data_IF_796046560991
#
_entry.id   IF_796046560991
#
_cell.length_a   1.000
_cell.length_b   1.000
_cell.length_c   1.000
_cell.angle_alpha   90.00
_cell.angle_beta   90.00
_cell.angle_gamma   90.00
#
_symmetry.space_group_name_H-M   'P 1'
#
loop_
_entity.id
_entity.type
_entity.pdbx_description
1 polymer ?
#
# COMPACT_ATOMS: atom_id res chain seq x y z
N UNK A 1 -2.24 14.47 -5.49
CA UNK A 1 -2.07 15.11 -5.21
C UNK A 1 -3.32 16.23 -4.80
N UNK A 2 -4.53 16.12 -5.18
CA UNK A 2 -5.51 16.27 -4.59
C UNK A 2 -6.32 16.58 -3.21
N UNK A 3 -6.12 15.45 -2.57
CA UNK A 3 -5.78 15.26 -0.89
C UNK A 3 -5.22 16.48 -0.08
N UNK A 4 -3.87 16.33 -0.84
CA UNK A 4 -2.57 17.24 -0.20
C UNK A 4 -2.61 18.54 0.07
N UNK A 5 -3.58 19.18 -1.76
CA UNK A 5 -3.91 20.39 -1.39
C UNK A 5 -4.65 21.19 -0.65
N UNK A 6 -5.47 20.11 0.18
CA UNK A 6 -7.17 20.57 1.03
C UNK A 6 -6.44 20.63 2.27
N UNK A 7 -5.55 20.10 2.68
CA UNK A 7 -5.17 20.82 3.97
C UNK A 7 -4.25 21.60 4.11
N UNK A 8 -4.99 22.89 4.51
CA UNK A 8 -4.17 24.03 5.38
C UNK A 8 -3.30 24.05 6.74
N UNK A 9 -2.23 24.51 6.27
CA UNK A 9 -1.70 24.25 7.78
C UNK A 9 -0.90 25.98 8.13
N UNK A 10 -0.35 26.19 8.63
CA UNK A 10 0.86 27.25 8.98
C UNK A 10 1.83 27.33 8.79
N UNK A 11 3.07 26.21 9.15
CA UNK A 11 4.44 25.82 9.12
C UNK A 11 4.08 24.11 8.56
N UNK A 12 5.10 24.33 7.47
CA UNK A 12 5.85 22.88 7.17
C UNK A 12 6.94 22.81 7.36
N UNK A 13 7.83 22.19 7.87
CA UNK A 13 9.50 22.10 7.97
C UNK A 13 9.93 20.33 7.28
N UNK A 14 10.24 20.73 5.87
CA UNK A 14 10.57 19.81 4.97
C UNK A 14 12.05 19.24 4.51
N UNK A 15 12.68 18.91 5.19
CA UNK A 15 13.89 18.34 5.57
C UNK A 15 14.27 17.94 3.94
N UNK A 16 15.55 17.86 3.73
CA UNK A 16 15.94 17.66 2.55
C UNK A 16 16.43 16.21 2.36
N UNK A 17 16.88 15.39 1.29
CA UNK A 17 17.54 14.13 1.55
C UNK A 17 18.77 14.36 2.18
N UNK A 18 19.40 13.78 3.15
CA UNK A 18 20.69 13.60 3.00
C UNK A 18 21.59 12.62 1.98
N UNK A 19 22.25 12.33 2.06
CA UNK A 19 22.98 11.26 1.63
C UNK A 19 22.51 10.31 0.96
N UNK A 20 22.98 9.94 -0.49
CA UNK A 20 21.84 8.50 -1.01
C UNK A 20 22.55 7.36 -0.58
N UNK A 21 22.35 6.34 -0.27
CA UNK A 21 23.11 4.83 -0.72
C UNK A 21 22.06 4.05 -1.52
N UNK A 22 23.04 3.22 -2.21
CA UNK A 22 22.40 2.08 -3.32
C UNK A 22 22.09 1.02 -1.87
N UNK A 23 20.90 -0.15 -2.10
CA UNK A 23 20.82 -1.24 -1.73
C UNK A 23 21.70 -1.87 -1.91
N UNK A 24 22.25 -2.89 -0.68
CA UNK A 24 23.55 -3.88 -1.10
C UNK A 24 22.56 -4.81 -1.13
N UNK A 25 21.26 -5.27 -1.81
CA UNK A 25 20.25 -6.36 -2.23
C UNK A 25 20.88 -6.49 -3.76
N UNK A 26 21.96 -5.95 -4.72
CA UNK A 26 22.27 -6.75 -5.89
C UNK A 26 21.12 -6.01 -7.06
N UNK A 27 20.17 -5.01 -6.66
CA UNK A 27 18.64 -4.44 -7.51
C UNK A 27 19.76 -3.54 -8.01
N UNK A 28 19.97 -3.11 -8.99
CA UNK A 28 20.36 -1.76 -9.82
C UNK A 28 18.89 -1.43 -9.99
N UNK A 29 19.15 0.26 -9.52
CA UNK A 29 18.74 1.35 -9.96
C UNK A 29 17.71 2.24 -8.26
N UNK A 30 17.82 0.96 -7.24
CA UNK A 30 17.65 1.36 -6.08
C UNK A 30 18.42 2.19 -5.28
N UNK A 31 18.15 3.13 -4.73
CA UNK A 31 18.79 4.22 -3.62
C UNK A 31 17.72 4.34 -2.40
N UNK A 32 18.27 4.72 -1.22
CA UNK A 32 17.30 5.28 -0.34
C UNK A 32 18.44 6.18 0.22
N UNK A 33 17.79 7.24 1.04
CA UNK A 33 18.08 8.84 1.62
C UNK A 33 17.36 8.73 2.47
N UNK A 34 18.07 9.55 4.35
CA UNK A 34 16.79 9.58 5.10
C UNK A 34 16.56 11.27 5.00
N UNK A 35 16.03 12.18 5.09
CA UNK A 35 15.28 13.27 5.27
C UNK A 35 15.62 13.73 6.64
N UNK A 36 17.13 14.04 6.36
CA UNK A 36 18.18 14.53 7.23
C UNK A 36 19.31 15.89 7.01
N UNK A 37 18.58 16.29 6.66
CA UNK A 37 19.42 17.37 5.74
C UNK A 37 18.42 18.55 6.83
N UNK A 38 19.46 19.88 6.66
CA UNK A 38 18.70 21.58 6.90
C UNK A 38 17.16 21.45 6.27
N UNK A 39 16.21 21.82 7.05
CA UNK A 39 14.90 21.48 7.13
C UNK A 39 14.60 22.85 6.57
N UNK A 40 13.81 22.84 4.95
CA UNK A 40 13.24 24.38 4.18
C UNK A 40 11.93 24.42 4.99
N UNK A 41 11.93 25.48 5.53
CA UNK A 41 10.60 26.13 6.28
C UNK A 41 9.55 26.48 4.90
N UNK A 42 8.18 25.68 4.83
CA UNK A 42 7.21 26.14 3.66
C UNK A 42 5.79 26.64 4.69
N UNK A 43 5.13 27.68 4.11
CA UNK A 43 3.84 27.94 4.28
C UNK A 43 3.39 27.20 3.32
N UNK A 44 2.21 27.30 3.36
CA UNK A 44 0.71 26.70 2.74
C UNK A 44 1.24 26.92 1.23
N UNK A 45 1.05 28.23 0.72
CA UNK A 45 1.48 28.50 -0.58
C UNK A 45 2.82 27.61 -1.29
N UNK A 46 3.34 28.29 -0.60
CA UNK A 46 5.47 27.93 -0.91
C UNK A 46 4.98 26.06 -1.36
N UNK A 47 4.21 25.61 -0.18
CA UNK A 47 4.05 23.86 -0.08
C UNK A 47 3.21 23.53 -1.35
N UNK A 48 2.30 24.43 -1.83
CA UNK A 48 1.76 24.30 -3.19
C UNK A 48 2.53 24.41 -4.25
N UNK A 49 3.05 25.11 -4.37
CA UNK A 49 3.91 25.56 -5.43
C UNK A 49 4.69 24.20 -5.99
N UNK A 50 5.83 23.73 -4.75
CA UNK A 50 6.54 22.20 -4.56
C UNK A 50 5.79 21.16 -5.28
N UNK A 51 4.32 21.15 -4.96
CA UNK A 51 3.20 20.39 -5.55
C UNK A 51 2.78 20.11 -6.86
N UNK A 52 2.75 21.64 -7.32
CA UNK A 52 2.71 22.32 -8.71
C UNK A 52 3.64 21.79 -9.36
N UNK A 53 5.09 21.62 -8.77
CA UNK A 53 6.40 21.72 -9.64
C UNK A 53 6.24 19.92 -9.69
N UNK A 54 6.29 19.18 -8.47
CA UNK A 54 5.86 17.73 -9.00
C UNK A 54 4.89 17.46 -9.99
N UNK A 55 3.88 17.75 -9.91
CA UNK A 55 3.14 17.61 -10.98
C UNK A 55 3.44 18.19 -12.80
N UNK A 56 4.08 18.75 -12.67
CA UNK A 56 4.56 18.97 -13.55
C UNK A 56 5.66 18.63 -14.41
N UNK A 57 6.67 17.69 -13.60
CA UNK A 57 7.71 17.04 -13.97
C UNK A 57 6.55 15.86 -14.16
N UNK A 58 6.03 15.19 -14.07
CA UNK A 58 4.73 14.21 -14.38
C UNK A 58 4.91 13.32 -12.99
N UNK A 59 5.29 13.34 -12.16
CA UNK A 59 4.89 12.83 -10.80
C UNK A 59 3.53 12.88 -10.73
N UNK A 60 3.06 11.55 -9.75
CA UNK A 60 1.63 11.22 -9.65
C UNK A 60 1.74 10.17 -8.28
N UNK A 61 1.04 10.89 -7.35
CA UNK A 61 0.68 9.76 -6.28
C UNK A 61 -0.01 8.53 -6.85
N UNK A 62 0.38 6.82 -6.49
CA UNK A 62 0.13 6.02 -6.40
C UNK A 62 -1.15 5.42 -5.45
N UNK A 63 -0.37 5.70 -4.47
CA UNK A 63 -0.61 5.10 -2.63
C UNK A 63 -0.39 6.05 -1.98
N UNK A 64 -1.46 6.14 -0.96
CA UNK A 64 -1.23 6.65 0.10
C UNK A 64 -1.63 6.01 1.32
N UNK A 65 -0.86 5.92 2.61
CA UNK A 65 -1.22 5.03 3.70
C UNK A 65 -0.82 6.08 5.03
N UNK A 66 -1.72 6.43 5.99
CA UNK A 66 -1.80 7.14 7.18
C UNK A 66 -2.33 6.68 8.41
N UNK A 67 -1.74 6.59 9.52
CA UNK A 67 -2.02 6.06 10.87
C UNK A 67 -1.99 7.20 11.82
N UNK A 68 -2.96 7.81 12.31
CA UNK A 68 -2.87 8.85 13.61
C UNK A 68 -1.92 7.77 14.94
N UNK A 69 -1.12 7.39 15.09
CA UNK A 69 -0.03 6.86 16.19
C UNK A 69 -0.24 7.27 17.23
N UNK A 70 -0.18 8.81 17.73
CA UNK A 70 -0.49 9.38 19.08
C UNK A 70 -1.09 10.50 19.00
N UNK A 71 -1.69 11.02 20.17
CA UNK A 71 -2.48 12.53 20.46
C UNK A 71 -2.38 12.80 21.45
N UNK A 72 -1.81 13.92 21.99
CA UNK A 72 -1.94 14.38 23.19
C UNK A 72 -2.55 15.89 23.40
N UNK A 73 -3.58 15.87 24.32
CA UNK A 73 -4.57 16.99 24.23
C UNK A 73 -3.62 17.84 24.82
N UNK A 74 -4.17 19.30 25.00
CA UNK A 74 -3.47 20.76 25.07
C UNK A 74 -3.76 20.76 27.03
N UNK A 75 -2.33 20.87 27.33
CA UNK A 75 -2.49 21.19 29.07
C UNK A 75 -1.55 22.25 29.45
N UNK A 76 -1.85 22.78 30.16
CA UNK A 76 -0.93 24.05 31.02
C UNK A 76 -0.72 24.96 30.39
N UNK A 77 -1.04 25.26 28.76
CA UNK A 77 -1.23 26.69 28.02
C UNK A 77 -0.12 25.52 26.96
N UNK A 78 0.06 24.73 26.64
CA UNK A 78 0.64 23.75 25.64
C UNK A 78 0.05 23.41 24.82
N UNK A 79 0.18 23.66 23.62
CA UNK A 79 -0.84 23.17 22.17
C UNK A 79 -0.98 21.52 22.24
N UNK A 80 -2.03 21.30 21.71
CA UNK A 80 -2.19 19.31 21.57
C UNK A 80 -1.19 18.84 20.17
N UNK A 81 -0.64 18.19 20.23
CA UNK A 81 0.35 17.33 19.34
C UNK A 81 -0.18 16.25 19.04
N UNK A 82 -0.04 15.72 17.69
CA UNK A 82 -0.34 14.40 17.05
C UNK A 82 0.92 13.80 16.46
N UNK A 83 1.33 12.39 16.67
CA UNK A 83 2.23 12.16 15.47
C UNK A 83 1.01 11.06 14.78
N UNK A 84 1.62 11.42 13.26
CA UNK A 84 0.78 10.67 12.30
C UNK A 84 2.28 9.75 11.25
N UNK A 85 2.21 8.77 11.27
CA UNK A 85 3.34 7.54 10.66
C UNK A 85 2.17 7.71 8.74
N UNK A 86 3.09 7.66 8.04
CA UNK A 86 2.73 7.48 6.57
C UNK A 86 3.62 7.04 6.01
N UNK A 87 3.51 6.57 4.69
CA UNK A 87 3.75 5.91 3.64
C UNK A 87 3.20 6.57 2.31
N UNK A 88 3.79 6.80 1.26
CA UNK A 88 3.05 7.65 0.08
C UNK A 88 4.15 6.78 -1.11
N UNK A 89 3.66 6.45 -1.65
CA UNK A 89 3.63 5.86 -3.58
C UNK A 89 3.75 6.40 -4.73
N UNK A 90 4.92 6.83 -4.87
CA UNK A 90 4.62 7.79 -6.43
C UNK A 90 5.18 7.06 -7.44
N UNK A 91 4.84 7.84 -8.92
CA UNK A 91 5.39 7.26 -10.02
C UNK A 91 5.45 8.12 -10.83
N UNK A 92 6.62 8.06 -11.92
CA UNK A 92 6.95 9.05 -12.88
C UNK A 92 7.44 8.37 -14.01
N UNK A 93 6.04 8.00 -14.70
CA UNK A 93 6.42 7.14 -16.29
C UNK A 93 7.11 7.58 -16.94
N UNK A 94 7.38 8.72 -17.24
CA UNK A 94 7.99 8.92 -18.00
C UNK A 94 9.85 8.67 -18.13
N UNK A 95 10.28 8.95 -16.66
CA UNK A 95 11.38 8.89 -16.26
C UNK A 95 11.68 7.71 -15.87
N UNK A 96 10.37 6.70 -16.32
CA UNK A 96 10.48 5.40 -15.44
C UNK A 96 11.11 5.29 -13.90
N UNK A 97 10.65 6.41 -13.27
CA UNK A 97 10.94 6.43 -12.13
C UNK A 97 9.74 5.96 -10.76
N UNK A 98 10.25 5.36 -9.46
CA UNK A 98 9.19 5.77 -8.44
C UNK A 98 9.99 5.51 -7.32
N UNK A 99 9.01 6.34 -6.15
CA UNK A 99 9.55 6.50 -5.15
C UNK A 99 9.08 6.30 -4.35
N UNK A 100 9.17 5.32 -3.24
CA UNK A 100 8.39 5.85 -1.31
C UNK A 100 8.96 6.73 -0.84
N UNK A 101 7.91 6.66 0.37
CA UNK A 101 8.39 7.66 1.48
C UNK A 101 7.76 7.41 2.38
N UNK A 102 8.80 6.95 2.90
CA UNK A 102 7.55 6.56 4.99
C UNK A 102 8.30 7.11 6.12
N UNK A 103 7.63 7.48 6.84
CA UNK A 103 8.42 8.25 7.97
C UNK A 103 7.24 8.40 8.71
N UNK A 104 7.30 9.84 9.85
CA UNK A 104 6.53 10.33 10.60
C UNK A 104 6.37 12.00 11.09
N UNK A 105 4.66 12.38 10.90
CA UNK A 105 4.62 13.75 10.99
C UNK A 105 4.26 14.07 12.04
N UNK A 106 5.00 15.00 12.62
CA UNK A 106 5.32 15.56 14.43
C UNK A 106 4.24 16.65 14.22
N UNK A 107 3.29 16.89 14.77
CA UNK A 107 2.29 18.23 14.58
C UNK A 107 1.82 18.85 15.91
N UNK A 108 1.74 20.06 15.76
CA UNK A 108 1.30 20.49 17.00
C UNK A 108 0.18 21.14 16.22
N UNK A 109 -1.13 21.71 16.88
CA UNK A 109 -2.09 22.23 16.61
C UNK A 109 -2.66 24.05 17.09
N UNK A 110 -2.74 24.43 16.24
CA UNK A 110 -3.68 25.83 16.53
C UNK A 110 -5.32 25.56 17.35
N UNK A 111 -5.81 26.71 17.38
CA UNK A 111 -7.57 26.74 18.02
C UNK A 111 -8.16 27.25 16.76
N UNK A 112 -7.19 27.45 15.83
CA UNK A 112 -8.24 28.05 14.65
C UNK A 112 -8.54 26.42 13.77
N UNK A 113 -10.04 26.90 13.27
CA UNK A 113 -10.35 26.38 12.82
C UNK A 113 -11.19 26.39 10.78
N UNK A 114 -11.25 25.43 10.13
CA UNK A 114 -11.69 25.84 8.67
C UNK A 114 -12.73 26.39 8.45
N UNK A 115 -13.71 26.18 7.27
CA UNK A 115 -14.94 26.79 7.52
C UNK A 115 -15.95 25.35 7.43
N UNK A 116 -14.96 24.16 7.68
CA UNK A 116 -15.48 22.84 7.51
C UNK A 116 -15.55 22.33 9.35
N UNK A 117 -14.67 23.19 10.21
CA UNK A 117 -14.65 23.14 11.69
C UNK A 117 -13.31 22.26 12.16
N UNK A 118 -12.83 21.54 10.96
CA UNK A 118 -11.27 20.83 11.38
C UNK A 118 -10.24 22.04 11.62
N UNK A 119 -9.63 21.68 12.59
CA UNK A 119 -8.58 22.26 12.98
C UNK A 119 -7.29 22.33 12.17
N UNK A 120 -6.49 23.71 12.53
CA UNK A 120 -5.66 23.85 11.39
C UNK A 120 -4.11 23.87 12.20
N UNK A 121 -3.42 22.73 11.68
CA UNK A 121 -2.05 22.77 12.23
C UNK A 121 -0.81 23.96 12.01
N UNK A 122 -0.70 24.11 12.92
CA UNK A 122 0.53 25.41 13.54
C UNK A 122 1.93 24.99 12.90
N UNK A 123 2.56 23.69 13.47
CA UNK A 123 3.25 23.53 12.83
C UNK A 123 3.53 21.93 12.54
N UNK A 124 4.06 21.46 11.63
CA UNK A 124 4.26 20.08 10.42
C UNK A 124 5.88 19.93 10.70
N UNK A 125 6.01 18.85 11.58
CA UNK A 125 7.62 18.05 11.78
C UNK A 125 7.70 17.49 10.53
N UNK A 126 8.05 17.53 9.72
CA UNK A 126 8.65 15.41 8.94
C UNK A 126 9.95 14.76 9.51
N UNK A 127 9.55 13.46 10.55
CA UNK A 127 10.44 13.12 11.42
C UNK A 127 10.68 11.56 10.85
N UNK A 128 12.05 11.09 11.15
CA UNK A 128 12.33 9.86 10.88
C UNK A 128 11.59 8.98 9.69
N UNK A 129 12.22 9.99 8.67
CA UNK A 129 11.18 9.80 7.28
C UNK A 129 12.35 9.14 6.24
N UNK A 130 12.50 8.23 5.59
CA UNK A 130 12.85 7.79 3.94
C UNK A 130 12.16 7.85 3.65
N UNK A 131 13.23 8.21 2.06
CA UNK A 131 12.83 7.88 0.63
C UNK A 131 13.57 6.84 0.09
N UNK A 132 12.64 5.85 -0.41
CA UNK A 132 13.02 5.02 -1.17
C UNK A 132 13.15 5.14 -2.89
N UNK A 133 13.82 5.40 -4.15
CA UNK A 133 13.55 5.61 -5.11
C UNK A 133 14.51 4.50 -6.15
N UNK A 134 13.65 4.25 -6.94
CA UNK A 134 13.79 3.55 -8.08
C UNK A 134 13.84 4.18 -9.50
N UNK A 135 14.66 3.42 -10.05
CA UNK A 135 14.96 3.82 -11.46
C UNK A 135 15.12 2.53 -12.49
N UNK A 136 14.31 2.03 -13.52
CA UNK A 136 13.98 1.32 -14.37
C UNK A 136 12.69 0.67 -14.34
N UNK A 137 12.82 -0.48 -15.45
CA UNK A 137 11.33 -1.02 -15.58
C UNK A 137 11.04 -1.88 -13.58
N UNK A 138 9.37 -1.64 -13.96
CA UNK A 138 8.66 -2.74 -13.10
C UNK A 138 9.47 -4.12 -12.85
N UNK A 139 10.12 -4.14 -11.09
CA UNK A 139 10.33 -5.29 -11.02
C UNK A 139 9.20 -6.39 -11.14
N UNK A 140 8.04 -6.10 -11.48
CA UNK A 140 7.07 -7.06 -11.20
C UNK A 140 6.42 -6.58 -12.55
N UNK A 141 5.23 -7.33 -12.56
CA UNK A 141 4.65 -6.56 -13.57
C UNK A 141 3.24 -7.08 -13.28
N UNK A 142 2.26 -6.70 -13.65
CA UNK A 142 0.73 -7.42 -13.26
C UNK A 142 0.41 -8.39 -14.63
N UNK A 143 0.15 -9.65 -14.13
CA UNK A 143 0.24 -10.64 -14.24
C UNK A 143 -1.38 -11.40 -14.94
N UNK A 144 -2.24 -11.05 -13.76
CA UNK A 144 -3.93 -11.33 -13.53
C UNK A 144 -4.47 -10.46 -12.85
N UNK A 145 -5.73 -9.88 -13.05
CA UNK A 145 -6.43 -8.70 -12.88
C UNK A 145 -8.14 -9.50 -12.59
N UNK A 146 -8.40 -9.72 -11.46
CA UNK A 146 -9.42 -10.37 -10.97
C UNK A 146 -10.64 -9.47 -10.20
N UNK A 147 -11.90 -9.13 -11.05
CA UNK A 147 -12.62 -8.29 -10.60
C UNK A 147 -13.70 -9.74 -9.85
N UNK A 148 -14.07 -9.82 -8.54
CA UNK A 148 -14.62 -10.75 -8.34
C UNK A 148 -16.15 -10.14 -7.81
N UNK A 149 -16.46 -9.25 -8.33
CA UNK A 149 -18.14 -8.27 -8.49
C UNK A 149 -18.77 -8.54 -9.76
N UNK A 150 -17.51 -9.61 -11.07
CA UNK A 150 -18.23 -9.56 -12.45
C UNK A 150 -18.14 -11.43 -12.18
N UNK A 151 -18.19 -11.83 -10.68
CA UNK A 151 -18.49 -13.31 -11.01
C UNK A 151 -19.75 -13.81 -11.18
N UNK A 152 -20.33 -14.76 -11.48
CA UNK A 152 -21.70 -15.14 -11.60
C UNK A 152 -21.92 -15.98 -10.18
N UNK A 153 -23.48 -15.75 -9.50
CA UNK A 153 -23.89 -15.96 -8.02
C UNK A 153 -23.06 -17.31 -7.68
N UNK A 154 -22.72 -18.23 -8.71
CA UNK A 154 -22.35 -19.50 -7.81
C UNK A 154 -21.03 -19.38 -7.38
N UNK A 155 -20.37 -18.00 -7.24
CA UNK A 155 -18.76 -17.66 -6.89
C UNK A 155 -18.92 -16.48 -6.02
N UNK A 156 -18.73 -17.08 -4.87
CA UNK A 156 -19.10 -16.32 -3.68
C UNK A 156 -17.82 -15.08 -4.20
N UNK A 157 -18.09 -13.77 -3.30
CA UNK A 157 -16.88 -12.57 -4.05
C UNK A 157 -15.80 -12.50 -2.70
N UNK A 158 -15.39 -14.01 -1.94
CA UNK A 158 -14.44 -13.73 -1.62
C UNK A 158 -13.18 -14.40 -1.82
N UNK A 159 -12.01 -13.77 -2.02
CA UNK A 159 -10.64 -14.47 -2.46
C UNK A 159 -9.92 -15.15 -1.35
N UNK A 160 -10.30 -15.18 -0.32
CA UNK A 160 -9.55 -15.94 1.17
C UNK A 160 -9.68 -16.86 1.46
N UNK A 161 -9.29 -17.95 1.19
CA UNK A 161 -7.85 -18.03 1.47
C UNK A 161 -7.02 -17.68 -0.41
N UNK A 162 -6.08 -17.02 -0.24
CA UNK A 162 -5.30 -17.54 -1.78
C UNK A 162 -4.15 -18.17 -1.15
N UNK A 163 -3.78 -19.50 -2.04
CA UNK A 163 -2.98 -20.00 -2.06
C UNK A 163 -2.41 -19.99 -3.40
N UNK A 164 -1.05 -20.40 -3.26
CA UNK A 164 -0.26 -20.80 -4.80
C UNK A 164 0.10 -21.94 -4.59
N UNK A 165 -0.15 -22.72 -5.36
CA UNK A 165 -0.05 -23.96 -5.63
C UNK A 165 0.36 -25.05 -6.58
N UNK A 166 1.03 -25.66 -7.24
CA UNK A 166 1.17 -26.96 -8.58
C UNK A 166 0.14 -27.89 -8.51
N UNK A 167 -1.12 -27.46 -8.41
CA UNK A 167 -2.14 -28.91 -8.43
C UNK A 167 -1.94 -29.84 -9.24
N UNK A 168 -1.72 -29.61 -10.47
CA UNK A 168 -1.68 -30.63 -11.75
C UNK A 168 -0.03 -31.01 -11.87
N UNK A 169 0.85 -30.66 -10.89
CA UNK A 169 2.41 -31.37 -11.49
C UNK A 169 3.11 -31.22 -12.43
N UNK A 170 2.27 -29.63 -12.87
CA UNK A 170 3.32 -29.45 -14.40
C UNK A 170 4.67 -28.58 -14.09
N UNK A 171 4.71 -27.91 -13.35
CA UNK A 171 5.87 -27.35 -12.60
C UNK A 171 5.49 -25.83 -12.59
N UNK A 172 4.15 -25.28 -13.01
CA UNK A 172 3.95 -24.54 -13.07
C UNK A 172 2.28 -23.97 -12.18
N UNK A 173 2.78 -23.00 -10.99
CA UNK A 173 1.75 -23.29 -9.93
C UNK A 173 0.30 -22.55 -10.50
N UNK A 174 -0.45 -22.83 -9.99
CA UNK A 174 -1.97 -22.74 -9.91
C UNK A 174 -1.92 -20.99 -8.92
N UNK A 175 -3.15 -20.38 -9.19
CA UNK A 175 -3.86 -19.45 -8.10
C UNK A 175 -4.90 -19.73 -7.76
N UNK A 176 -5.31 -20.47 -6.37
CA UNK A 176 -6.13 -20.25 -5.80
C UNK A 176 -7.27 -19.91 -5.14
N UNK A 177 -8.07 -19.09 -5.68
CA UNK A 177 -9.18 -18.45 -4.10
C UNK A 177 -10.25 -18.92 -3.88
N UNK A 178 -9.92 -20.11 -3.35
CA UNK A 178 -10.20 -20.95 -2.72
C UNK A 178 -11.67 -20.11 -1.74
N UNK A 179 -12.17 -19.16 -1.57
CA UNK A 179 -13.14 -18.48 -1.15
C UNK A 179 -13.91 -18.31 -1.87
N UNK A 180 -13.67 -18.27 -3.30
CA UNK A 180 -14.67 -18.13 -4.44
C UNK A 180 -14.67 -19.30 -5.27
N UNK A 181 -14.26 -20.36 -4.81
CA UNK A 181 -14.03 -21.31 -5.59
C UNK A 181 -13.75 -21.58 -6.73
N UNK A 182 -12.50 -21.15 -7.26
CA UNK A 182 -11.86 -20.64 -8.49
C UNK A 182 -10.21 -21.00 -7.92
N UNK A 183 -9.56 -21.38 -9.65
CA UNK A 183 -8.56 -22.10 -9.88
C UNK A 183 -8.22 -21.09 -10.86
N UNK A 184 -7.18 -20.31 -11.12
CA UNK A 184 -6.51 -19.80 -11.84
C UNK A 184 -5.13 -20.65 -12.71
N UNK A 185 -5.25 -21.21 -14.06
CA UNK A 185 -4.63 -21.79 -14.67
C UNK A 185 -3.91 -20.51 -15.39
N UNK A 186 -2.43 -20.84 -15.46
CA UNK A 186 -1.36 -20.15 -16.90
C UNK A 186 -2.04 -20.97 -18.23
N UNK A 187 -2.12 -20.35 -19.20
CA UNK A 187 -2.74 -21.19 -20.77
C UNK A 187 -1.59 -19.96 -21.28
N UNK A 188 -0.56 -20.41 -22.11
CA UNK A 188 0.06 -19.67 -22.39
C UNK A 188 0.40 -18.19 -22.02
N UNK A 189 0.00 -17.02 -22.70
CA UNK A 189 -0.03 -15.89 -22.11
C UNK A 189 -1.15 -15.91 -21.20
N UNK A 190 -2.17 -16.50 -21.28
CA UNK A 190 -3.73 -16.01 -20.76
C UNK A 190 -4.18 -16.80 -19.14
N UNK A 191 -4.58 -16.44 -18.72
CA UNK A 191 -4.57 -17.36 -17.20
C UNK A 191 -6.40 -17.38 -17.90
N UNK A 192 -6.92 -19.10 -17.62
CA UNK A 192 -8.53 -19.61 -17.44
C UNK A 192 -8.86 -19.81 -15.96
N UNK A 193 -10.04 -19.64 -16.08
CA UNK A 193 -10.36 -20.49 -14.26
C UNK A 193 -10.90 -21.39 -14.58
N UNK A 194 -11.00 -22.43 -13.50
CA UNK A 194 -12.24 -23.83 -13.42
C UNK A 194 -12.74 -23.42 -11.99
N UNK A 195 -13.60 -24.08 -11.39
CA UNK A 195 -14.14 -24.70 -10.02
C UNK A 195 -13.05 -25.27 -9.60
N UNK A 196 -12.46 -24.48 -8.16
CA UNK A 196 -11.62 -25.03 -7.30
C UNK A 196 -12.04 -26.71 -6.43
N UNK A 197 -13.21 -26.62 -6.71
CA UNK A 197 -14.27 -27.90 -5.90
C UNK A 197 -15.42 -27.95 -6.37
N UNK A 198 -15.69 -29.17 -6.99
CA UNK A 198 -17.07 -29.73 -7.87
C UNK A 198 -18.00 -29.24 -7.13
N UNK A 199 -18.25 -29.63 -5.65
CA UNK A 199 -19.16 -29.07 -4.28
C UNK A 199 -18.98 -28.17 -3.66
N UNK A 200 -18.25 -27.59 -3.91
CA UNK A 200 -18.26 -25.95 -2.69
C UNK A 200 -18.96 -26.36 -1.66
N UNK A 201 -18.38 -26.38 -0.36
CA UNK A 201 -19.29 -25.83 1.32
C UNK A 201 -19.35 -24.54 1.05
N UNK A 202 -20.00 -23.90 0.88
CA UNK A 202 -19.99 -22.31 1.00
C UNK A 202 -20.41 -22.07 2.58
N UNK A 203 -19.80 -21.26 3.01
CA UNK A 203 -19.02 -19.99 3.07
C UNK A 203 -17.98 -20.99 3.29
N UNK A 204 -16.88 -21.05 2.39
CA UNK A 204 -15.59 -21.33 3.01
C UNK A 204 -14.63 -20.78 3.94
N UNK A 205 -14.05 -21.23 4.85
CA UNK A 205 -13.57 -20.43 5.73
C UNK A 205 -12.48 -19.45 5.38
N UNK A 206 -11.83 -18.18 6.54
CA UNK A 206 -11.02 -17.66 5.91
C UNK A 206 -9.39 -17.87 5.78
N UNK A 207 -9.30 -19.20 6.55
CA UNK A 207 -8.23 -20.03 6.21
C UNK A 207 -8.48 -21.09 5.40
N UNK A 208 -7.52 -21.55 4.97
CA UNK A 208 -7.19 -22.87 4.47
C UNK A 208 -5.84 -23.73 4.02
N UNK A 209 -5.61 -24.77 3.96
CA UNK A 209 -4.23 -25.29 3.72
C UNK A 209 -4.44 -26.25 2.22
N UNK A 210 -3.41 -26.58 1.98
CA UNK A 210 -3.39 -27.81 1.21
C UNK A 210 -2.29 -28.12 1.49
N UNK A 211 -2.02 -29.51 1.51
CA UNK A 211 -1.07 -30.86 1.91
C UNK A 211 -1.48 -31.64 1.66
N UNK A 212 -0.72 -32.83 0.88
CA UNK A 212 -0.86 -34.29 1.11
C UNK A 212 -1.28 -35.06 2.78
N UNK A 213 -2.07 -35.19 3.15
CA UNK A 213 -2.47 -35.25 4.37
C UNK A 213 -2.57 -37.01 4.98
N UNK A 214 -2.96 -37.29 3.96
CA UNK A 214 -3.50 -38.90 4.00
C UNK A 214 -1.84 -39.95 2.85
N UNK A 215 -1.05 -39.37 2.50
CA UNK A 215 -0.03 -39.52 1.98
C UNK A 215 -0.35 -40.20 0.84
N UNK A 216 -1.18 -39.96 -0.13
CA UNK A 216 -1.55 -40.34 -1.54
C UNK A 216 -1.03 -39.93 -2.66
N UNK A 217 -0.16 -38.77 -2.23
CA UNK A 217 0.81 -38.04 -3.04
C UNK A 217 -0.20 -37.27 -4.07
N UNK A 218 -1.54 -36.89 -3.65
CA UNK A 218 -2.33 -35.77 -4.08
C UNK A 218 -2.63 -34.32 -3.11
N UNK A 219 -2.80 -33.60 -3.54
CA UNK A 219 -3.13 -32.32 -2.51
C UNK A 219 -4.31 -32.07 -1.71
N UNK A 220 -4.80 -32.73 -0.77
CA UNK A 220 -5.74 -32.16 0.12
C UNK A 220 -6.19 -30.92 0.51
N UNK A 221 -7.30 -30.39 0.66
CA UNK A 221 -7.79 -29.09 1.43
C UNK A 221 -8.27 -28.89 2.46
N UNK A 222 -7.59 -28.61 3.51
CA UNK A 222 -8.24 -28.29 4.86
C UNK A 222 -9.05 -26.72 4.61
N UNK A 223 -9.66 -26.65 5.43
CA UNK A 223 -10.39 -25.15 5.32
C UNK A 223 -11.31 -24.93 7.06
N UNK A 224 -11.08 -23.55 7.28
CA UNK A 224 -11.81 -23.35 8.59
C UNK A 224 -13.25 -23.35 8.20
N UNK A 225 -14.48 -23.79 8.85
CA UNK A 225 -15.47 -23.51 8.26
C UNK A 225 -15.87 -23.02 9.48
N UNK A 226 -16.77 -21.74 8.68
CA UNK A 226 -17.75 -20.91 9.83
C UNK A 226 -19.06 -21.92 10.22
N UNK A 227 -19.48 -21.93 11.49
CA UNK A 227 -20.67 -22.65 11.92
C UNK A 227 -21.35 -21.53 11.69
N UNK A 228 -22.27 -21.26 10.94
CA UNK A 228 -23.80 -20.31 11.02
C UNK A 228 -24.53 -20.98 12.74
N UNK A 229 -24.35 -20.54 13.81
CA UNK A 229 -25.17 -20.72 14.72
C UNK A 229 -26.34 -20.11 14.72
#
# INVERSE_FOLDING_TARGET
FKVFRQFPFIKLNLPLPGKWTSLPLGIEGIRLAKLSGDPTMLDHPSYLAVLNQLEADGWRVAQTEWHHTEFRPGIDGRAPRSIISFEIHATNQAKERRAAIKGQLDLTWTDKKTNTGLRIPDTIQIVDTTITDYTGQPAFVQMLQVDTTQLDAKHYPRVSPVIVNDLNKDGQPELILAGSNLVYRKEGDNFQHIPFLDHPVIPLGEAGILADFDGDGESDFISTGKEDG
#
